data_IF_391780810605
#
_entry.id   IF_391780810605
#
_cell.length_a   1.000
_cell.length_b   1.000
_cell.length_c   1.000
_cell.angle_alpha   90.00
_cell.angle_beta   90.00
_cell.angle_gamma   90.00
#
_symmetry.space_group_name_H-M   'P 1'
#
loop_
_entity.id
_entity.type
_entity.pdbx_description
1 polymer ?
#
# COMPACT_ATOMS: atom_id res chain seq x y z
N UNK A 1 -18.26 -7.21 -18.47
CA UNK A 1 -17.77 -6.85 -17.47
C UNK A 1 -17.42 -5.19 -17.10
N UNK A 2 -17.72 -4.36 -16.30
CA UNK A 2 -17.66 -2.84 -16.41
C UNK A 2 -16.17 -2.65 -16.54
N UNK A 3 -15.54 -1.37 -17.83
CA UNK A 3 -14.50 -1.24 -17.23
C UNK A 3 -14.05 -0.56 -16.73
N UNK A 4 -12.84 -1.21 -16.17
CA UNK A 4 -12.28 -0.20 -14.57
C UNK A 4 -11.51 1.02 -14.99
N UNK A 5 -12.45 2.30 -14.38
CA UNK A 5 -12.13 3.69 -14.97
C UNK A 5 -10.58 4.11 -14.23
N UNK A 6 -10.68 3.74 -12.88
CA UNK A 6 -9.65 4.33 -11.96
C UNK A 6 -8.97 3.01 -11.04
N UNK A 7 -7.74 3.70 -10.51
CA UNK A 7 -7.03 3.19 -9.79
C UNK A 7 -6.83 3.69 -8.46
N UNK A 8 -6.71 2.90 -7.26
CA UNK A 8 -6.57 3.61 -5.98
C UNK A 8 -5.44 2.62 -5.18
N UNK A 9 -4.29 3.31 -5.21
CA UNK A 9 -2.49 3.05 -4.70
C UNK A 9 -2.71 3.57 -3.53
N UNK A 10 -2.55 1.97 -2.22
CA UNK A 10 -2.55 2.50 -1.22
C UNK A 10 -0.60 2.73 -0.29
N UNK A 11 0.02 3.08 -0.55
CA UNK A 11 1.44 3.18 0.08
C UNK A 11 1.11 2.61 1.32
N UNK A 12 2.38 1.72 1.27
CA UNK A 12 2.36 1.03 2.67
C UNK A 12 3.80 0.73 2.34
N UNK A 13 4.24 0.42 4.20
CA UNK A 13 5.34 -0.20 3.93
C UNK A 13 5.13 -1.56 5.25
N UNK A 14 6.32 -2.54 4.92
CA UNK A 14 6.30 -3.77 5.16
C UNK A 14 6.43 -4.06 6.36
N UNK A 15 5.99 -4.31 7.94
CA UNK A 15 6.86 -4.62 9.08
C UNK A 15 7.94 -5.28 9.25
N UNK A 16 8.92 -5.35 10.01
CA UNK A 16 10.21 -6.13 9.90
C UNK A 16 11.16 -6.00 8.81
N UNK A 17 10.75 -5.13 7.69
CA UNK A 17 11.68 -4.82 6.74
C UNK A 17 12.47 -3.77 6.67
N UNK A 18 11.59 -2.55 7.27
CA UNK A 18 12.09 -1.35 7.60
C UNK A 18 11.49 -0.15 8.70
N UNK A 19 12.31 0.36 9.50
CA UNK A 19 11.78 1.16 10.13
C UNK A 19 10.90 1.73 10.28
N UNK A 20 9.56 1.51 11.11
CA UNK A 20 7.89 1.82 10.79
C UNK A 20 7.55 2.86 12.19
N UNK A 21 6.72 3.62 11.54
CA UNK A 21 6.12 4.49 12.79
C UNK A 21 7.16 4.87 14.22
N UNK A 22 8.46 5.15 13.63
CA UNK A 22 9.35 5.17 15.03
C UNK A 22 9.25 5.33 16.20
N UNK A 23 8.55 7.07 15.95
CA UNK A 23 8.05 8.11 16.65
C UNK A 23 6.69 7.53 17.70
N UNK A 24 6.19 6.42 17.31
CA UNK A 24 4.56 5.43 18.08
C UNK A 24 5.60 4.52 18.77
N UNK A 25 6.80 3.88 18.05
CA UNK A 25 7.40 2.73 18.67
C UNK A 25 8.15 3.11 20.31
N UNK A 26 8.80 4.41 20.29
CA UNK A 26 8.78 4.99 21.20
C UNK A 26 8.08 4.99 22.49
N UNK A 27 7.21 5.47 22.37
CA UNK A 27 5.91 5.34 23.13
C UNK A 27 5.26 3.81 23.54
N UNK A 28 5.53 3.27 22.63
CA UNK A 28 4.35 1.74 22.97
C UNK A 28 5.42 0.38 22.65
N UNK A 29 6.62 0.83 22.03
CA UNK A 29 7.87 -0.29 21.54
C UNK A 29 7.38 -0.75 20.36
N UNK A 30 8.18 -1.76 19.34
CA UNK A 30 8.11 -2.04 18.34
C UNK A 30 7.23 -2.71 17.53
N UNK A 31 7.19 -4.00 18.44
CA UNK A 31 5.39 -4.82 17.94
C UNK A 31 4.09 -4.24 18.13
N UNK A 32 4.63 -3.40 19.31
CA UNK A 32 2.96 -2.69 19.26
C UNK A 32 2.36 -2.06 18.37
N UNK A 33 3.58 -1.11 17.73
CA UNK A 33 3.59 -0.26 16.77
C UNK A 33 3.45 -0.21 15.16
N UNK A 34 3.97 -1.81 14.99
CA UNK A 34 3.60 -2.61 14.27
C UNK A 34 2.29 -3.07 13.81
N UNK A 35 1.69 -4.03 15.09
CA UNK A 35 0.68 -4.30 15.27
C UNK A 35 -0.72 -3.36 14.82
N UNK A 36 -0.82 -2.24 15.21
CA UNK A 36 -1.15 -0.84 15.03
C UNK A 36 -1.21 -0.86 13.46
N UNK A 37 0.11 -0.73 12.80
CA UNK A 37 -0.38 -0.79 11.74
C UNK A 37 -0.46 -1.63 10.34
N UNK A 38 -0.44 -3.09 11.10
CA UNK A 38 -1.27 -3.93 10.19
C UNK A 38 -2.58 -3.58 10.53
N UNK A 39 -3.09 -3.57 11.62
CA UNK A 39 -4.73 -3.11 12.38
C UNK A 39 -4.92 -1.98 10.93
N UNK A 40 -4.50 -1.01 10.85
CA UNK A 40 -4.04 0.44 9.86
C UNK A 40 -4.56 0.01 8.76
N UNK A 41 -3.76 -0.66 8.19
CA UNK A 41 -3.54 -1.37 6.56
C UNK A 41 -5.20 -1.89 6.71
N UNK A 42 -5.65 -2.75 7.27
CA UNK A 42 -6.81 -3.92 7.56
C UNK A 42 -7.65 -2.76 7.53
N UNK A 43 -8.09 -1.82 8.11
CA UNK A 43 -9.19 -0.62 8.27
C UNK A 43 -9.23 0.08 6.91
N UNK A 44 -7.66 0.47 6.14
CA UNK A 44 -7.97 1.17 5.09
C UNK A 44 -8.19 0.29 4.27
N UNK A 45 -7.83 -0.64 3.94
CA UNK A 45 -8.09 -1.95 3.01
C UNK A 45 -9.79 -2.44 3.07
N UNK A 46 -10.43 -2.56 4.20
CA UNK A 46 -11.91 -2.84 3.98
C UNK A 46 -12.40 -1.72 3.45
N UNK A 47 -12.40 -0.40 3.35
CA UNK A 47 -12.87 0.82 3.09
C UNK A 47 -12.56 0.50 1.61
N UNK A 48 -11.74 0.64 1.34
CA UNK A 48 -11.27 0.73 -0.19
C UNK A 48 -11.82 -0.83 -0.92
N UNK A 49 -11.70 -1.93 -0.74
CA UNK A 49 -12.71 -2.69 -0.86
C UNK A 49 -14.24 -2.64 -1.13
N UNK A 50 -14.39 -1.97 0.17
CA UNK A 50 -16.25 -1.54 -0.18
C UNK A 50 -16.32 -0.66 -1.38
N UNK A 51 -15.16 0.31 -1.38
CA UNK A 51 -15.72 1.31 -2.58
C UNK A 51 -15.25 0.68 -4.09
N UNK A 52 -13.88 -0.17 -4.70
CA UNK A 52 -14.37 -1.17 -5.72
C UNK A 52 -14.63 -2.17 -5.70
N UNK A 53 -15.76 -2.23 -5.03
CA UNK A 53 -17.36 -3.10 -5.11
C UNK A 53 -18.59 -1.93 -6.11
N UNK A 54 -18.02 -0.93 -5.90
CA UNK A 54 -19.44 0.39 -6.00
C UNK A 54 -19.02 0.86 -7.04
N UNK A 55 -17.55 1.20 -7.31
CA UNK A 55 -17.29 2.01 -8.35
C UNK A 55 -16.21 1.36 -9.41
N UNK A 56 -16.12 1.60 -10.88
CA UNK A 56 -14.91 0.89 -11.88
C UNK A 56 -13.39 1.35 -10.67
N UNK A 57 -13.28 0.64 -10.13
CA UNK A 57 -11.57 1.52 -9.36
C UNK A 57 -10.95 -0.17 -9.19
N UNK A 58 -9.94 -0.12 -9.47
CA UNK A 58 -8.61 -1.13 -8.75
C UNK A 58 -7.86 -0.90 -8.24
N UNK A 59 -8.08 -1.47 -6.71
CA UNK A 59 -7.22 -1.38 -5.82
C UNK A 59 -5.82 -1.94 -5.56
N UNK A 60 -4.79 -1.16 -5.18
CA UNK A 60 -3.59 -1.68 -5.27
C UNK A 60 -2.69 -1.63 -4.02
N UNK A 61 -1.82 -2.01 -3.52
CA UNK A 61 -0.66 -1.91 -2.43
C UNK A 61 0.08 -1.70 -2.94
N UNK A 62 0.61 -0.46 -2.74
CA UNK A 62 2.03 0.20 -3.42
C UNK A 62 3.39 0.35 -1.95
N UNK A 63 4.18 -1.10 -2.19
CA UNK A 63 4.73 -1.35 -1.67
C UNK A 63 6.09 -0.76 -1.50
N UNK A 64 6.80 -0.12 -0.45
CA UNK A 64 8.06 0.85 -0.19
C UNK A 64 9.33 -0.34 -0.77
N UNK A 65 9.39 -1.43 -0.13
CA UNK A 65 9.88 -2.27 0.11
C UNK A 65 10.19 -3.69 -1.11
N UNK A 66 11.26 -3.69 -1.82
CA UNK A 66 10.65 -4.47 -3.39
C UNK A 66 11.08 -6.06 -3.16
N UNK A 67 11.89 -5.96 -1.91
CA UNK A 67 11.90 -7.59 -1.02
C UNK A 67 10.98 -8.18 -0.61
N UNK A 68 10.18 -7.58 -0.28
CA UNK A 68 8.77 -7.52 0.07
C UNK A 68 7.21 -7.38 -0.34
N UNK A 69 7.22 -7.11 -1.54
CA UNK A 69 6.17 -6.67 -2.94
C UNK A 69 5.62 -7.95 -3.08
N UNK A 70 5.82 -9.48 -2.82
CA UNK A 70 5.15 -10.69 -2.05
C UNK A 70 4.63 -11.42 -0.81
N UNK A 71 5.14 -9.99 0.05
CA UNK A 71 4.62 -10.66 1.32
C UNK A 71 3.06 -11.23 1.38
N UNK A 72 2.77 -11.97 2.34
CA UNK A 72 1.38 -12.35 2.77
C UNK A 72 0.31 -11.56 3.17
N UNK A 73 1.52 -10.12 3.74
CA UNK A 73 0.04 -9.23 4.68
C UNK A 73 -0.41 -8.35 3.27
N UNK A 74 0.32 -8.24 1.84
CA UNK A 74 -0.30 -7.37 0.73
C UNK A 74 -1.48 -8.24 -0.24
N UNK A 75 -1.35 -9.70 0.10
CA UNK A 75 -2.28 -11.00 -0.82
C UNK A 75 -3.47 -10.02 -0.80
N UNK A 76 -4.32 -8.94 -0.44
CA UNK A 76 -5.62 -8.75 -0.42
C UNK A 76 -5.55 -8.07 -1.64
N UNK A 77 -4.79 -7.23 -2.13
CA UNK A 77 -4.73 -6.71 -3.61
C UNK A 77 -3.18 -7.00 -4.38
N UNK A 78 -3.44 -6.42 -5.41
CA UNK A 78 -2.22 -6.63 -6.63
C UNK A 78 -1.09 -5.55 -6.03
N UNK A 79 0.29 -5.56 -6.14
CA UNK A 79 1.10 -5.08 -5.17
C UNK A 79 2.00 -4.62 -6.28
N UNK A 80 2.39 -3.32 -6.27
CA UNK A 80 3.22 -2.44 -7.09
C UNK A 80 4.06 -2.09 -6.16
N UNK A 81 5.35 -1.77 -6.68
CA UNK A 81 6.40 -1.36 -6.18
C UNK A 81 6.57 0.20 -6.23
N UNK A 82 6.96 0.90 -5.33
CA UNK A 82 6.88 2.36 -5.15
C UNK A 82 8.11 2.91 -5.62
N UNK A 83 8.66 2.48 -5.99
CA UNK A 83 10.36 2.79 -6.70
C UNK A 83 11.19 3.22 -5.95
N UNK A 84 11.86 3.76 -6.61
CA UNK A 84 13.12 4.56 -5.41
C UNK A 84 13.45 5.87 -5.12
N UNK A 85 13.60 6.43 -4.33
CA UNK A 85 13.92 8.36 -4.27
C UNK A 85 13.07 8.85 -3.07
N UNK A 86 12.54 10.05 -3.36
CA UNK A 86 11.90 10.85 -2.50
C UNK A 86 10.51 10.36 -2.75
N UNK A 87 9.25 11.25 -1.31
CA UNK A 87 8.00 10.71 -2.11
C UNK A 87 7.77 11.13 -2.83
N UNK A 88 7.66 12.45 -3.86
CA UNK A 88 7.31 12.74 -4.97
C UNK A 88 7.86 11.68 -6.10
N UNK A 89 9.26 11.35 -6.23
CA UNK A 89 9.57 10.37 -7.12
C UNK A 89 8.84 9.06 -7.24
N UNK A 90 8.04 8.71 -5.89
CA UNK A 90 7.34 6.91 -5.45
C UNK A 90 6.34 7.48 -6.46
N UNK A 91 5.51 8.86 -5.87
CA UNK A 91 4.40 9.05 -6.07
C UNK A 91 4.06 8.63 -7.82
N UNK A 92 5.13 9.67 -8.36
CA UNK A 92 5.02 9.85 -9.93
C UNK A 92 5.14 8.25 -10.15
N UNK A 93 6.62 7.87 -9.94
CA UNK A 93 6.70 6.18 -10.25
C UNK A 93 5.31 5.29 -10.35
N UNK A 94 4.63 5.14 -9.35
CA UNK A 94 3.77 4.22 -9.14
C UNK A 94 2.21 5.01 -10.08
N UNK A 95 2.60 6.22 -10.75
CA UNK A 95 1.23 7.05 -11.01
C UNK A 95 1.55 6.38 -12.64
N UNK A 96 2.82 6.02 -13.17
CA UNK A 96 3.29 5.64 -14.44
C UNK A 96 2.73 4.35 -14.64
N UNK A 97 3.02 3.45 -13.67
CA UNK A 97 2.45 1.90 -13.31
C UNK A 97 1.01 2.04 -13.71
N UNK A 98 0.22 2.79 -13.11
CA UNK A 98 -0.91 2.79 -13.28
C UNK A 98 -1.86 3.42 -14.29
N UNK A 99 -1.22 3.96 -15.16
CA UNK A 99 -1.66 4.73 -16.30
C UNK A 99 -1.16 3.73 -17.73
N UNK A 100 -2.33 3.16 -18.64
CA UNK A 100 -1.76 2.04 -19.88
C UNK A 100 -0.39 3.12 -20.80
N UNK A 101 0.34 2.59 -21.17
CA UNK A 101 1.31 3.34 -21.91
C UNK A 101 0.54 3.69 -23.74
N UNK A 102 0.50 4.65 -23.54
CA UNK A 102 -0.17 5.47 -24.98
C UNK A 102 0.13 4.64 -26.38
#
# INVERSE_FOLDING_TARGET
MPQKQGAIAVFVKTPGYSPLKTRLAHSVGTARAEQFHILSTKAVAAVVQAVSQQKPVTPFWAVAEPEAVRDSLWSQFETIDQGAGGLGQRLAHVQQQLVPPR
#
